data_IF_907577768732
#
_entry.id   IF_907577768732
#
_cell.length_a   1.000
_cell.length_b   1.000
_cell.length_c   1.000
_cell.angle_alpha   90.00
_cell.angle_beta   90.00
_cell.angle_gamma   90.00
#
_symmetry.space_group_name_H-M   'P 1'
#
loop_
_entity.id
_entity.type
_entity.pdbx_description
1 polymer ?
#
# COMPACT_ATOMS: atom_id res chain seq x y z
N UNK A 1 -34.14 37.74 -46.48
CA UNK A 1 -33.64 36.44 -46.66
C UNK A 1 -34.41 35.47 -46.48
N UNK A 2 -35.45 34.54 -47.74
CA UNK A 2 -35.75 33.53 -47.50
C UNK A 2 -35.30 32.64 -46.99
N UNK A 3 -35.19 31.73 -45.76
CA UNK A 3 -34.45 30.48 -45.45
C UNK A 3 -35.48 29.70 -45.78
N UNK A 4 -35.38 28.83 -47.46
CA UNK A 4 -36.61 28.08 -47.23
C UNK A 4 -35.82 26.53 -46.74
N UNK A 5 -36.60 25.90 -46.20
CA UNK A 5 -36.18 24.76 -45.62
C UNK A 5 -36.78 23.46 -46.73
N UNK A 6 -35.98 22.49 -46.97
CA UNK A 6 -36.24 21.82 -47.73
C UNK A 6 -37.20 20.98 -47.70
N UNK A 7 -38.09 20.47 -48.40
CA UNK A 7 -39.52 19.60 -49.00
C UNK A 7 -39.02 18.30 -47.96
N UNK A 8 -39.05 17.45 -47.49
CA UNK A 8 -39.14 15.95 -47.23
C UNK A 8 -39.25 15.39 -48.46
N UNK A 9 -38.35 14.90 -49.40
CA UNK A 9 -39.05 13.80 -50.28
C UNK A 9 -39.67 12.68 -50.48
N UNK A 10 -39.33 11.97 -48.87
CA UNK A 10 -40.16 10.96 -48.54
C UNK A 10 -40.79 11.10 -47.23
N UNK A 11 -42.02 11.31 -46.71
CA UNK A 11 -43.16 11.84 -45.62
C UNK A 11 -42.25 11.32 -44.49
N UNK A 12 -42.48 12.12 -43.68
CA UNK A 12 -42.12 12.23 -41.95
C UNK A 12 -41.89 10.70 -41.30
N UNK A 13 -42.76 10.15 -41.40
CA UNK A 13 -42.28 8.43 -41.50
C UNK A 13 -41.21 7.56 -42.19
N UNK A 14 -40.98 7.70 -42.96
CA UNK A 14 -39.28 7.56 -43.52
C UNK A 14 -37.96 8.06 -43.00
N UNK A 15 -38.44 9.35 -42.44
CA UNK A 15 -37.63 10.00 -41.47
C UNK A 15 -37.45 9.74 -40.39
N UNK A 16 -38.50 9.34 -39.77
CA UNK A 16 -38.39 8.43 -37.94
C UNK A 16 -37.81 7.06 -38.44
N UNK A 17 -37.67 6.40 -39.41
CA UNK A 17 -37.71 4.80 -38.98
C UNK A 17 -36.14 5.20 -39.44
N UNK A 18 -35.63 5.79 -40.28
CA UNK A 18 -33.61 6.57 -39.83
C UNK A 18 -33.39 6.45 -38.93
N UNK A 19 -33.85 8.02 -38.15
CA UNK A 19 -33.63 8.16 -37.07
C UNK A 19 -33.89 7.21 -35.88
N UNK A 20 -34.84 6.50 -36.20
CA UNK A 20 -35.20 5.17 -35.06
C UNK A 20 -33.99 4.16 -35.18
N UNK A 21 -33.24 3.40 -36.31
CA UNK A 21 -32.81 2.78 -36.72
C UNK A 21 -31.16 3.18 -36.10
N UNK A 22 -30.89 4.23 -36.20
CA UNK A 22 -29.56 5.16 -35.84
C UNK A 22 -29.33 5.30 -34.65
N UNK A 23 -30.63 5.67 -33.77
CA UNK A 23 -30.74 5.50 -32.12
C UNK A 23 -30.90 4.22 -31.51
N UNK A 24 -31.45 3.90 -32.00
CA UNK A 24 -31.59 1.73 -31.79
C UNK A 24 -29.86 1.23 -31.59
N UNK A 25 -29.19 1.61 -32.48
CA UNK A 25 -27.77 1.56 -32.87
C UNK A 25 -26.87 1.75 -32.07
N UNK A 26 -26.79 3.45 -31.39
CA UNK A 26 -26.19 3.98 -30.16
C UNK A 26 -26.29 3.51 -29.32
N UNK A 27 -28.00 3.15 -28.75
CA UNK A 27 -28.49 2.33 -27.52
C UNK A 27 -27.73 1.50 -27.17
N UNK A 28 -27.71 0.48 -28.17
CA UNK A 28 -26.93 -0.76 -28.29
C UNK A 28 -25.77 -1.23 -27.94
N UNK A 29 -24.86 0.29 -28.27
CA UNK A 29 -23.13 0.37 -28.38
C UNK A 29 -23.20 1.02 -27.12
N UNK A 30 -23.87 1.75 -26.52
CA UNK A 30 -23.64 2.16 -25.04
C UNK A 30 -23.94 1.11 -24.01
N UNK A 31 -24.94 0.50 -24.34
CA UNK A 31 -25.26 -0.58 -23.13
C UNK A 31 -24.64 -1.76 -23.67
N UNK A 32 -23.27 -2.16 -24.55
CA UNK A 32 -22.86 -3.15 -24.78
C UNK A 32 -21.37 -2.79 -23.70
N UNK A 33 -20.97 -1.23 -23.88
CA UNK A 33 -19.98 -0.78 -23.16
C UNK A 33 -20.13 -0.80 -21.71
N UNK A 34 -21.18 -0.53 -21.26
CA UNK A 34 -21.79 -0.07 -20.05
C UNK A 34 -21.07 -1.54 -19.32
N UNK A 35 -21.91 -2.61 -19.78
CA UNK A 35 -21.76 -4.25 -19.31
C UNK A 35 -20.18 -4.45 -19.53
N UNK A 36 -19.29 -4.33 -20.42
CA UNK A 36 -18.47 -4.94 -20.67
C UNK A 36 -16.97 -3.65 -19.64
N UNK A 37 -17.64 -2.47 -19.33
CA UNK A 37 -17.07 -1.84 -18.09
C UNK A 37 -17.81 -2.34 -17.19
N UNK A 38 -18.47 -2.67 -16.76
CA UNK A 38 -18.76 -3.00 -15.28
C UNK A 38 -18.54 -4.78 -15.19
N UNK A 39 -17.65 -5.48 -15.72
CA UNK A 39 -17.15 -6.56 -15.81
C UNK A 39 -16.04 -6.55 -15.48
N UNK A 40 -15.50 -5.19 -16.23
CA UNK A 40 -13.82 -5.14 -16.16
C UNK A 40 -13.26 -4.41 -14.71
N UNK A 41 -14.35 -3.85 -14.26
CA UNK A 41 -14.68 -2.93 -12.87
C UNK A 41 -14.27 -4.21 -11.80
N UNK A 42 -15.25 -5.22 -11.99
CA UNK A 42 -15.17 -6.20 -10.88
C UNK A 42 -13.70 -6.79 -11.26
N UNK A 43 -13.14 -7.67 -12.12
CA UNK A 43 -12.30 -7.99 -12.16
C UNK A 43 -10.73 -7.18 -11.49
N UNK A 44 -10.99 -5.47 -12.29
CA UNK A 44 -9.96 -4.68 -11.60
C UNK A 44 -9.91 -4.63 -9.83
N UNK A 45 -10.97 -4.77 -9.06
CA UNK A 45 -11.01 -4.73 -8.30
C UNK A 45 -10.81 -5.74 -7.25
N UNK A 46 -11.01 -6.74 -7.67
CA UNK A 46 -10.84 -8.71 -7.40
C UNK A 46 -9.20 -8.60 -7.39
N UNK A 47 -8.37 -8.04 -8.39
CA UNK A 47 -7.00 -8.48 -8.35
C UNK A 47 -6.47 -7.57 -7.93
N UNK A 48 -6.62 -6.32 -7.53
CA UNK A 48 -6.09 -5.21 -6.50
C UNK A 48 -6.35 -5.68 -4.82
N UNK A 49 -7.72 -6.52 -4.78
CA UNK A 49 -7.77 -7.08 -3.46
C UNK A 49 -6.82 -8.00 -3.67
N UNK A 50 -6.63 -8.72 -4.51
CA UNK A 50 -5.62 -10.29 -4.00
C UNK A 50 -4.18 -9.50 -3.80
N UNK A 51 -3.88 -8.85 -4.49
CA UNK A 51 -2.24 -8.19 -4.63
C UNK A 51 -2.46 -7.36 -3.16
N UNK A 52 -3.37 -7.07 -2.46
CA UNK A 52 -3.41 -5.98 -1.04
C UNK A 52 -3.36 -7.54 -0.12
N UNK A 53 -4.33 -8.30 0.08
CA UNK A 53 -4.19 -9.42 0.91
C UNK A 53 -2.75 -10.19 0.45
N UNK A 54 -2.06 -10.47 -0.77
CA UNK A 54 -0.36 -10.71 -0.63
C UNK A 54 0.31 -10.27 0.03
N UNK A 55 0.15 -8.64 -0.18
CA UNK A 55 1.28 -7.66 0.56
C UNK A 55 0.75 -7.92 2.10
N UNK A 56 -0.18 -7.38 2.45
CA UNK A 56 -0.20 -7.61 4.14
C UNK A 56 -0.08 -8.57 4.45
N UNK A 57 -0.73 -9.87 3.59
CA UNK A 57 -0.43 -11.27 4.29
C UNK A 57 0.82 -11.83 4.56
N UNK A 58 1.31 -12.15 3.59
CA UNK A 58 2.40 -13.03 3.51
C UNK A 58 3.91 -12.34 3.39
N UNK A 59 3.85 -11.08 2.92
CA UNK A 59 4.88 -10.00 2.87
C UNK A 59 5.16 -8.92 4.45
N UNK A 60 3.89 -8.35 5.10
CA UNK A 60 4.08 -7.57 6.02
C UNK A 60 3.24 -8.00 7.48
N UNK A 61 2.75 -9.25 7.12
CA UNK A 61 2.44 -9.88 8.37
C UNK A 61 3.37 -11.05 8.55
N UNK A 62 3.91 -11.41 8.06
CA UNK A 62 5.38 -12.69 8.22
C UNK A 62 6.26 -11.51 9.15
N UNK A 63 6.35 -10.42 8.72
CA UNK A 63 7.19 -8.97 9.74
C UNK A 63 6.83 -8.92 11.02
N UNK A 64 5.81 -8.66 10.67
CA UNK A 64 4.85 -8.21 11.96
C UNK A 64 5.11 -9.48 13.09
N UNK A 65 4.82 -10.62 12.62
CA UNK A 65 4.50 -11.98 13.56
C UNK A 65 6.33 -11.48 14.04
N UNK A 66 7.09 -11.62 13.28
CA UNK A 66 8.66 -11.54 13.99
C UNK A 66 9.15 -10.71 14.91
N UNK A 67 8.37 -9.76 14.01
CA UNK A 67 8.48 -8.46 15.51
C UNK A 67 8.11 -8.69 16.86
N UNK A 68 7.03 -8.98 16.51
CA UNK A 68 6.10 -9.63 17.98
C UNK A 68 6.73 -10.51 18.35
N UNK A 69 6.96 -11.61 17.86
CA UNK A 69 7.96 -12.62 18.31
C UNK A 69 9.60 -11.83 19.03
N UNK A 70 10.27 -11.69 18.63
CA UNK A 70 11.17 -10.42 19.27
C UNK A 70 11.39 -10.14 19.64
N UNK A 71 10.37 -8.95 20.51
CA UNK A 71 10.35 -7.65 20.88
C UNK A 71 10.93 -7.70 22.21
N UNK A 72 10.20 -8.85 22.81
CA UNK A 72 10.38 -9.07 24.51
C UNK A 72 12.12 -9.42 24.66
N UNK A 73 12.81 -10.16 23.78
CA UNK A 73 13.96 -10.61 23.44
C UNK A 73 14.93 -9.24 23.95
N UNK A 74 14.51 -8.27 22.19
CA UNK A 74 14.98 -6.69 21.90
C UNK A 74 15.10 -6.24 23.21
N UNK A 75 13.90 -5.86 23.93
CA UNK A 75 13.66 -4.95 24.97
C UNK A 75 14.77 -5.26 26.61
N UNK A 76 14.62 -6.74 26.54
CA UNK A 76 15.60 -7.12 27.38
C UNK A 76 17.25 -6.91 27.24
N UNK A 77 17.45 -7.50 26.16
CA UNK A 77 18.93 -6.97 26.06
C UNK A 77 18.92 -5.36 25.66
N UNK A 78 18.34 -4.48 25.26
CA UNK A 78 18.29 -3.03 25.15
C UNK A 78 18.39 -2.84 26.69
N UNK A 79 17.65 -3.35 27.83
CA UNK A 79 17.98 -3.08 29.39
C UNK A 79 18.92 -3.53 29.56
N UNK A 80 19.69 -4.59 29.15
CA UNK A 80 21.15 -4.93 29.66
C UNK A 80 22.15 -4.39 29.56
N UNK A 81 22.19 -3.59 28.23
CA UNK A 81 22.85 -2.89 27.85
C UNK A 81 22.83 -1.26 28.51
N UNK A 82 22.14 -0.71 28.60
CA UNK A 82 21.62 0.24 29.13
C UNK A 82 22.08 0.37 30.95
N UNK A 83 21.46 -0.59 31.30
CA UNK A 83 22.33 -0.80 32.97
C UNK A 83 23.64 -1.14 32.90
N UNK A 84 24.02 -1.89 32.46
CA UNK A 84 25.40 -1.62 31.66
C UNK A 84 26.72 -0.15 31.35
N UNK A 85 26.24 -0.23 30.54
CA UNK A 85 26.63 1.42 30.38
C UNK A 85 26.58 2.80 31.72
N UNK A 86 25.64 2.70 32.23
CA UNK A 86 25.47 3.28 33.42
C UNK A 86 26.22 2.79 34.47
N UNK A 87 26.29 1.53 34.46
CA UNK A 87 27.86 1.24 35.33
C UNK A 87 28.93 1.27 35.07
N UNK A 88 28.88 1.34 34.07
CA UNK A 88 31.16 1.81 33.61
C UNK A 88 30.93 3.57 33.75
N UNK A 89 29.77 4.10 33.28
CA UNK A 89 29.78 5.92 33.38
C UNK A 89 30.11 5.98 35.05
N UNK A 90 29.40 5.41 35.81
CA UNK A 90 29.43 5.25 37.41
C UNK A 90 30.99 4.95 37.86
N UNK A 91 32.03 4.53 37.33
CA UNK A 91 32.83 3.74 37.62
C UNK A 91 33.26 2.52 37.78
N UNK A 92 32.70 1.38 37.23
CA UNK A 92 32.46 0.47 37.02
C UNK A 92 33.23 -0.18 36.44
N UNK A 93 32.74 -2.08 36.08
CA UNK A 93 33.88 -2.37 34.80
C UNK A 93 33.55 -2.15 33.48
N UNK A 94 34.46 -1.67 32.65
CA UNK A 94 33.89 -1.43 31.70
C UNK A 94 33.45 -2.47 30.52
N UNK A 95 31.88 -2.03 30.18
CA UNK A 95 31.43 -2.73 29.66
C UNK A 95 31.70 -3.34 28.33
N UNK A 96 31.20 -4.77 28.12
CA UNK A 96 31.56 -5.78 26.53
C UNK A 96 30.55 -6.36 26.31
N UNK A 97 30.09 -6.35 25.45
CA UNK A 97 28.52 -6.81 24.93
C UNK A 97 29.11 -8.40 23.63
N UNK A 98 28.62 -9.26 23.84
CA UNK A 98 28.89 -9.63 22.26
C UNK A 98 27.98 -8.61 20.97
N UNK A 99 28.67 -8.97 20.04
CA UNK A 99 28.38 -8.53 19.27
C UNK A 99 26.78 -8.51 18.47
N UNK A 100 25.75 -6.96 18.49
CA UNK A 100 24.78 -7.10 18.56
C UNK A 100 24.65 -6.94 16.81
N UNK A 101 23.86 -8.83 16.82
CA UNK A 101 22.97 -8.39 15.71
C UNK A 101 22.22 -7.71 15.40
N UNK A 102 22.45 -7.04 14.50
CA UNK A 102 21.14 -6.08 14.10
C UNK A 102 19.93 -6.79 13.20
N UNK A 103 18.82 -6.79 13.59
CA UNK A 103 17.84 -7.72 13.01
C UNK A 103 17.46 -7.34 11.52
N UNK A 104 16.95 -8.17 11.08
CA UNK A 104 17.09 -7.88 9.09
C UNK A 104 16.04 -6.67 9.25
N UNK A 105 16.77 -6.03 8.44
CA UNK A 105 15.83 -4.90 7.86
C UNK A 105 15.03 -5.01 7.07
N UNK A 106 14.14 -4.80 6.89
CA UNK A 106 12.98 -5.19 6.36
C UNK A 106 11.73 -3.56 6.07
N UNK A 107 11.44 -3.76 4.61
CA UNK A 107 10.53 -2.18 4.50
C UNK A 107 8.92 -3.05 4.57
N UNK A 108 8.60 -1.95 5.13
CA UNK A 108 6.96 -2.05 4.68
C UNK A 108 6.15 -0.79 3.64
N UNK A 109 5.66 -2.20 2.83
CA UNK A 109 5.00 -1.63 1.70
C UNK A 109 3.68 -1.48 1.56
N UNK A 110 3.82 -0.59 0.71
CA UNK A 110 2.14 0.28 0.72
C UNK A 110 2.01 0.11 -0.81
N UNK A 111 2.25 -0.59 -1.91
CA UNK A 111 2.40 -0.24 -3.05
C UNK A 111 1.48 -0.71 -3.53
N UNK A 112 0.72 -1.91 -3.22
CA UNK A 112 -0.58 -2.45 -3.66
C UNK A 112 -2.03 -1.70 -3.40
N UNK A 113 -1.65 -1.05 -2.60
CA UNK A 113 -2.66 -0.31 -1.85
C UNK A 113 -3.02 0.77 -2.85
N UNK A 114 -1.37 1.96 -3.23
CA UNK A 114 -1.23 3.24 -4.26
C UNK A 114 -1.56 2.17 -5.42
N UNK A 115 -1.49 1.21 -5.77
CA UNK A 115 -1.59 0.72 -7.11
C UNK A 115 -3.36 1.01 -7.10
N UNK A 116 -4.20 0.25 -6.24
CA UNK A 116 -5.52 0.18 -6.25
C UNK A 116 -6.09 1.89 -5.88
N UNK A 117 -5.36 2.74 -5.42
CA UNK A 117 -6.07 3.80 -5.56
C UNK A 117 -5.43 4.60 -6.94
N UNK A 118 -4.68 4.30 -7.57
CA UNK A 118 -3.86 4.55 -9.15
C UNK A 118 -4.76 4.45 -9.80
N UNK A 119 -5.47 3.06 -10.36
CA UNK A 119 -6.15 2.21 -10.92
C UNK A 119 -7.68 3.17 -10.95
N UNK A 120 -7.94 3.42 -9.88
CA UNK A 120 -9.21 4.09 -9.50
C UNK A 120 -10.39 2.61 -8.96
N UNK A 121 -9.63 1.23 -8.82
CA UNK A 121 -10.69 0.31 -8.59
C UNK A 121 -10.88 0.76 -6.90
N UNK A 122 -10.41 1.70 -5.96
CA UNK A 122 -10.87 1.76 -5.05
C UNK A 122 -12.29 2.57 -5.40
N UNK A 123 -12.25 3.49 -6.24
CA UNK A 123 -13.71 4.37 -6.59
C UNK A 123 -15.23 3.22 -6.80
N UNK A 124 -14.55 1.78 -7.15
CA UNK A 124 -15.71 1.05 -7.45
C UNK A 124 -15.83 -0.02 -6.63
N UNK A 125 -15.13 0.00 -5.59
CA UNK A 125 -14.90 -0.52 -3.83
C UNK A 125 -16.67 -0.18 -3.15
N UNK A 126 -17.27 -0.79 -2.68
CA UNK A 126 -18.02 0.11 -1.59
C UNK A 126 -17.46 0.45 -0.46
N UNK A 127 -18.18 1.29 0.21
CA UNK A 127 -17.91 2.36 1.22
C UNK A 127 -17.26 1.43 2.45
N UNK A 128 -17.75 0.34 3.11
CA UNK A 128 -17.38 -0.65 3.85
C UNK A 128 -15.97 -0.95 3.55
N UNK A 129 -15.83 -1.68 2.12
CA UNK A 129 -14.62 -2.54 1.94
C UNK A 129 -13.25 -1.17 1.72
N UNK A 130 -13.81 0.26 1.40
CA UNK A 130 -12.61 0.46 0.88
C UNK A 130 -11.82 1.04 2.14
N UNK A 131 -13.10 1.27 3.30
CA UNK A 131 -13.07 1.57 4.47
C UNK A 131 -11.63 0.53 5.10
N UNK A 132 -12.13 -0.53 5.19
CA UNK A 132 -11.65 -2.19 5.86
C UNK A 132 -10.14 -1.94 5.51
N UNK A 133 -9.99 -1.73 3.62
CA UNK A 133 -8.89 -1.32 3.34
C UNK A 133 -7.68 -0.23 3.28
N UNK A 134 -8.21 1.10 3.47
CA UNK A 134 -7.80 2.40 4.20
C UNK A 134 -7.37 2.12 5.68
N UNK A 135 -8.29 1.44 6.32
CA UNK A 135 -7.63 1.12 7.66
C UNK A 135 -6.49 0.13 7.92
N UNK A 136 -6.02 -0.88 7.36
CA UNK A 136 -5.58 -1.96 7.36
C UNK A 136 -4.18 -1.20 6.80
N UNK A 137 -3.73 -0.29 5.69
CA UNK A 137 -2.92 0.24 5.05
C UNK A 137 -2.28 1.63 6.24
N UNK A 138 -3.06 2.08 7.02
CA UNK A 138 -3.55 3.69 7.64
C UNK A 138 -1.71 3.25 8.59
N UNK A 139 -1.50 2.68 9.12
CA UNK A 139 -0.30 2.09 9.83
C UNK A 139 1.32 1.46 8.81
N UNK A 140 0.90 1.55 7.81
CA UNK A 140 2.34 1.00 7.09
C UNK A 140 3.47 2.20 6.83
N UNK A 141 2.62 3.23 6.72
CA UNK A 141 4.09 4.15 6.47
C UNK A 141 4.26 4.69 8.00
N UNK A 142 3.59 4.26 8.92
CA UNK A 142 4.12 4.63 10.36
C UNK A 142 5.52 3.48 10.34
N UNK A 143 5.15 2.12 10.33
CA UNK A 143 5.74 1.11 10.36
C UNK A 143 7.07 0.92 9.70
N UNK A 144 7.36 2.01 8.38
CA UNK A 144 8.32 1.47 7.35
C UNK A 144 9.21 2.56 8.08
N UNK A 145 8.91 4.23 8.17
CA UNK A 145 9.30 4.76 9.11
C UNK A 145 10.05 4.80 10.22
N UNK A 146 9.47 3.50 11.20
CA UNK A 146 9.87 2.85 12.30
C UNK A 146 11.08 2.18 12.06
N UNK A 147 11.47 1.50 11.07
CA UNK A 147 11.72 -0.11 10.71
C UNK A 147 13.03 1.33 10.09
N UNK A 148 13.20 2.52 9.41
CA UNK A 148 14.08 2.91 8.52
C UNK A 148 14.68 3.80 9.70
N UNK A 149 14.64 4.26 10.82
CA UNK A 149 14.93 4.71 12.07
C UNK A 149 15.46 4.05 12.96
N UNK A 150 15.02 2.39 13.26
CA UNK A 150 15.72 1.46 13.61
C UNK A 150 17.31 1.20 13.02
N UNK A 151 17.18 0.94 11.79
CA UNK A 151 18.17 0.58 11.14
C UNK A 151 19.41 1.11 10.59
N UNK A 152 18.86 3.04 11.01
CA UNK A 152 19.95 3.69 11.33
C UNK A 152 20.49 3.92 13.04
N UNK A 153 19.48 3.49 13.89
CA UNK A 153 20.24 3.61 15.32
C UNK A 153 21.25 2.34 15.33
N UNK A 154 20.92 1.38 14.78
CA UNK A 154 21.56 -0.07 14.97
C UNK A 154 22.91 0.29 13.95
N UNK A 155 23.16 1.10 13.31
CA UNK A 155 24.29 1.58 12.41
C UNK A 155 25.19 2.09 13.36
N UNK A 156 24.38 3.23 14.14
CA UNK A 156 24.96 4.07 14.71
C UNK A 156 25.72 3.38 16.11
N UNK A 157 24.93 2.52 16.69
CA UNK A 157 25.60 1.61 18.04
C UNK A 157 26.84 0.29 17.17
N UNK A 158 26.63 0.30 16.11
CA UNK A 158 27.72 -1.08 15.22
C UNK A 158 29.54 0.12 15.54
N UNK A 159 28.93 1.44 14.83
CA UNK A 159 29.74 2.36 15.02
C UNK A 159 30.56 2.51 16.24
N UNK A 160 29.73 2.74 17.14
CA UNK A 160 30.58 2.95 18.35
C UNK A 160 31.04 2.00 18.98
N UNK A 161 30.21 0.51 18.61
CA UNK A 161 31.43 -0.72 19.38
C UNK A 161 32.71 -0.81 18.75
N UNK A 162 32.69 -0.40 17.57
CA UNK A 162 34.08 -0.18 16.59
C UNK A 162 35.04 0.35 17.22
N UNK A 163 34.58 1.58 17.56
CA UNK A 163 35.52 2.87 17.93
C UNK A 163 36.39 2.51 19.14
N UNK A 164 35.04 1.34 20.33
CA UNK A 164 35.79 1.26 21.53
C UNK A 164 36.59 -0.09 21.10
N UNK A 165 36.85 -0.66 20.41
CA UNK A 165 37.58 -1.74 20.29
C UNK A 165 39.21 -1.46 19.50
N UNK A 166 39.54 -0.26 18.97
CA UNK A 166 40.15 0.58 18.77
C UNK A 166 41.09 1.54 19.83
N UNK A 167 41.52 1.31 21.17
CA UNK A 167 42.62 2.03 22.23
C UNK A 167 43.47 2.39 21.44
N UNK A 168 43.28 3.40 21.20
CA UNK A 168 44.62 4.54 20.31
C UNK A 168 46.24 4.09 22.18
#
# INVERSE_FOLDING_TARGET
MHVHLPKPLHGWRAFAGEVGIIVLGVLIALGAEQLVQTVSWHYEVADSEAAMKTELGFDDGAQAQARLTLSPCIAQHLRQLESALVAERDGGPAFSSPPLAAPVFRTWDDNAWRAAVSSGATAHMSTRRMGNWSAAYAFVPDMNETAIRESSDWGDLARIAMLRHHPS
#
